data_IF_342336586575
#
_entry.id   IF_342336586575
#
_cell.length_a   1.000
_cell.length_b   1.000
_cell.length_c   1.000
_cell.angle_alpha   90.00
_cell.angle_beta   90.00
_cell.angle_gamma   90.00
#
_symmetry.space_group_name_H-M   'P 1'
#
loop_
_entity.id
_entity.type
_entity.pdbx_description
1 polymer ?
#
# COMPACT_ATOMS: atom_id res chain seq x y z
N UNK A 1 10.47 13.00 16.79
CA UNK A 1 8.77 12.92 16.06
C UNK A 1 8.78 11.32 15.85
N UNK A 2 7.55 10.59 16.22
CA UNK A 2 6.98 10.06 15.87
C UNK A 2 6.92 9.64 14.35
N UNK A 3 7.51 9.01 13.52
CA UNK A 3 7.06 8.90 12.01
C UNK A 3 5.51 8.27 12.03
N UNK A 4 4.93 8.48 11.29
CA UNK A 4 3.57 7.98 11.34
C UNK A 4 3.81 6.74 10.94
N UNK A 5 2.75 5.92 11.56
CA UNK A 5 3.23 4.33 10.84
C UNK A 5 2.27 4.59 9.46
N UNK A 6 3.09 3.82 8.16
CA UNK A 6 2.67 3.50 7.20
C UNK A 6 1.53 2.61 7.10
N UNK A 7 0.54 3.19 6.03
CA UNK A 7 -0.76 2.10 5.57
C UNK A 7 -0.30 1.50 3.82
N UNK A 8 0.72 0.48 3.89
CA UNK A 8 1.06 0.29 2.52
C UNK A 8 0.27 -0.85 2.06
N UNK A 9 0.30 -0.83 0.47
CA UNK A 9 -0.24 -2.01 -0.31
C UNK A 9 0.93 -2.71 -1.11
N UNK A 10 0.93 -3.46 -1.14
CA UNK A 10 2.42 -4.08 -1.50
C UNK A 10 1.17 -5.77 -2.37
N UNK A 11 1.48 -5.29 -3.96
CA UNK A 11 0.64 -5.53 -4.93
C UNK A 11 1.58 -5.78 -5.99
N UNK A 12 1.42 -7.51 -6.87
CA UNK A 12 2.09 -8.54 -7.81
C UNK A 12 3.24 -9.15 -7.38
N UNK A 13 4.07 -9.65 -7.96
CA UNK A 13 4.90 -10.87 -7.85
C UNK A 13 4.74 -12.52 -7.72
N UNK A 14 4.77 -13.34 -7.93
CA UNK A 14 4.20 -14.33 -7.19
C UNK A 14 3.83 -14.21 -5.85
N UNK A 15 3.16 -15.44 -5.50
CA UNK A 15 2.35 -14.78 -3.67
C UNK A 15 3.97 -15.13 -2.69
N UNK A 16 4.81 -16.28 -2.73
CA UNK A 16 5.75 -16.28 -1.90
C UNK A 16 6.38 -15.41 -1.96
N UNK A 17 6.82 -14.57 -3.01
CA UNK A 17 7.70 -13.27 -3.50
C UNK A 17 6.75 -11.90 -2.50
N UNK A 18 5.61 -12.00 -3.34
CA UNK A 18 4.81 -11.07 -2.42
C UNK A 18 4.40 -10.67 -0.46
N UNK A 19 4.32 -12.07 -0.34
CA UNK A 19 4.04 -12.09 0.78
C UNK A 19 5.34 -12.23 1.51
N UNK A 20 6.74 -13.11 1.24
CA UNK A 20 8.03 -12.32 1.92
C UNK A 20 8.13 -10.94 1.92
N UNK A 21 7.73 -10.46 1.00
CA UNK A 21 8.39 -8.77 0.87
C UNK A 21 7.22 -7.91 2.07
N UNK A 22 5.96 -7.89 2.18
CA UNK A 22 5.03 -7.59 2.65
C UNK A 22 5.35 -7.77 4.39
N UNK A 23 5.45 -9.01 4.47
CA UNK A 23 6.39 -9.65 5.58
C UNK A 23 7.69 -8.47 6.35
N UNK A 24 8.66 -8.49 5.46
CA UNK A 24 9.81 -7.81 5.74
C UNK A 24 9.49 -6.12 6.18
N UNK A 25 8.69 -5.30 5.13
CA UNK A 25 7.98 -4.21 5.28
C UNK A 25 7.51 -4.38 6.17
N UNK A 26 6.32 -4.97 6.92
CA UNK A 26 5.45 -4.89 7.80
C UNK A 26 6.14 -5.03 9.20
N UNK A 27 7.52 -6.06 9.17
CA UNK A 27 8.47 -6.12 10.61
C UNK A 27 9.57 -4.77 11.01
N UNK A 28 9.53 -4.13 9.50
CA UNK A 28 10.93 -3.09 9.68
C UNK A 28 9.68 -1.61 10.20
N UNK A 29 8.60 -1.44 9.49
CA UNK A 29 7.83 -0.29 10.45
C UNK A 29 6.83 -0.70 11.50
N UNK A 30 6.99 -2.44 12.14
CA UNK A 30 6.44 -2.19 13.48
C UNK A 30 4.79 -2.34 13.25
N UNK A 31 3.73 -2.59 11.99
CA UNK A 31 2.53 -2.57 12.00
C UNK A 31 2.32 -4.10 11.47
N UNK A 32 1.12 -4.24 11.60
CA UNK A 32 0.38 -5.62 10.99
C UNK A 32 0.63 -6.09 9.55
N UNK A 33 1.09 -7.02 8.92
CA UNK A 33 0.76 -7.46 7.81
C UNK A 33 -0.44 -8.11 7.70
N UNK A 34 -1.60 -7.69 6.82
CA UNK A 34 -3.21 -7.98 6.19
C UNK A 34 -2.35 -8.32 5.04
N UNK A 35 -3.20 -9.81 4.99
CA UNK A 35 -3.98 -10.76 3.84
C UNK A 35 -5.01 -9.85 3.16
N UNK A 36 -4.99 -9.64 1.83
CA UNK A 36 -6.02 -8.78 1.10
C UNK A 36 -7.42 -10.22 1.33
N UNK A 37 -7.02 -11.66 1.24
CA UNK A 37 -8.14 -12.43 1.65
C UNK A 37 -8.59 -12.47 2.94
N UNK A 38 -7.98 -11.82 4.08
CA UNK A 38 -8.84 -11.80 5.54
C UNK A 38 -9.58 -10.72 5.33
N UNK A 39 -9.35 -9.91 4.65
CA UNK A 39 -10.06 -8.34 4.85
C UNK A 39 -11.46 -8.72 4.14
N UNK A 40 -11.18 -9.30 2.87
CA UNK A 40 -12.74 -10.16 1.87
C UNK A 40 -13.40 -10.49 2.65
N UNK A 41 -12.74 -11.94 3.41
CA UNK A 41 -13.31 -12.75 4.23
C UNK A 41 -14.13 -12.40 5.62
N UNK A 42 -13.16 -11.36 6.29
CA UNK A 42 -14.01 -11.23 8.04
C UNK A 42 -14.36 -9.56 8.20
N UNK A 43 -14.45 -8.72 7.07
CA UNK A 43 -14.93 -7.68 7.27
C UNK A 43 -14.45 -6.74 8.62
N UNK A 44 -13.04 -6.99 8.66
CA UNK A 44 -12.38 -6.67 9.73
C UNK A 44 -11.81 -5.08 9.68
N UNK A 45 -12.00 -4.37 10.61
CA UNK A 45 -11.83 -2.42 10.61
C UNK A 45 -10.27 -2.70 10.57
N UNK A 46 -9.76 -1.84 9.63
CA UNK A 46 -8.58 -1.70 9.43
C UNK A 46 -7.95 -1.07 10.71
N UNK A 47 -6.16 -1.28 10.93
CA UNK A 47 -5.56 -0.94 12.08
C UNK A 47 -5.49 0.65 11.67
N UNK A 48 -5.67 1.20 13.06
CA UNK A 48 -5.52 3.00 12.69
C UNK A 48 -4.05 3.46 12.83
N UNK A 49 -3.27 2.36 13.50
CA UNK A 49 -2.07 2.50 13.32
C UNK A 49 -1.03 1.82 12.14
N UNK A 50 -1.12 2.10 11.59
CA UNK A 50 -1.13 1.67 9.88
C UNK A 50 -1.17 -0.31 10.12
N UNK A 51 -0.53 -0.36 8.35
CA UNK A 51 -0.82 -2.09 8.35
C UNK A 51 0.35 -2.64 6.80
N UNK A 52 0.48 -3.20 6.47
CA UNK A 52 1.08 -3.53 4.96
C UNK A 52 0.11 -4.53 4.82
N UNK A 53 -0.68 -4.06 3.16
CA UNK A 53 -1.51 -4.79 3.16
C UNK A 53 -1.07 -5.83 1.95
N UNK A 54 -0.96 -7.12 1.48
CA UNK A 54 -0.66 -8.21 0.77
C UNK A 54 -1.88 -8.16 0.13
N UNK A 55 -1.78 -8.31 -1.32
CA UNK A 55 -2.74 -7.95 -2.15
C UNK A 55 -2.29 -8.80 -3.46
N UNK A 56 -3.18 -10.37 -3.88
CA UNK A 56 -2.94 -10.42 -5.68
C UNK A 56 -3.51 -9.25 -6.40
N UNK A 57 -2.62 -9.06 -7.58
CA UNK A 57 -3.17 -8.37 -8.82
C UNK A 57 -5.36 -8.10 -9.07
N UNK A 58 -5.52 -9.69 -8.89
CA UNK A 58 -6.60 -9.67 -9.53
C UNK A 58 -7.89 -9.51 -8.16
N UNK A 59 -7.51 -9.04 -6.79
CA UNK A 59 -8.41 -9.13 -5.79
C UNK A 59 -8.86 -7.46 -5.69
N UNK A 60 -7.72 -6.80 -6.20
CA UNK A 60 -7.82 -5.13 -6.89
C UNK A 60 -9.13 -5.07 -7.36
N UNK A 61 -9.71 -5.78 -8.18
CA UNK A 61 -10.68 -5.87 -9.30
C UNK A 61 -12.14 -6.36 -8.47
N UNK A 62 -11.85 -7.42 -7.90
CA UNK A 62 -13.07 -8.00 -7.10
C UNK A 62 -13.54 -6.81 -5.71
N UNK A 63 -12.69 -5.71 -5.66
CA UNK A 63 -12.83 -4.78 -4.98
C UNK A 63 -13.97 -4.35 -5.61
N UNK A 64 -14.87 -3.94 -6.72
CA UNK A 64 -15.84 -3.51 -7.30
C UNK A 64 -17.29 -4.36 -6.27
N UNK A 65 -16.96 -4.96 -5.03
CA UNK A 65 -17.92 -5.30 -4.56
C UNK A 65 -18.09 -4.66 -3.28
N UNK A 66 -18.78 -4.65 -1.97
CA UNK A 66 -18.76 -3.99 -1.00
C UNK A 66 -17.61 -4.50 -0.24
N UNK A 67 -16.99 -3.88 0.27
CA UNK A 67 -15.77 -4.90 1.34
C UNK A 67 -14.57 -3.97 1.29
N UNK A 68 -14.04 -4.03 2.95
CA UNK A 68 -12.83 -3.14 3.29
C UNK A 68 -11.40 -3.82 2.77
N UNK A 69 -11.53 -4.29 1.84
CA UNK A 69 -10.15 -3.60 0.35
C UNK A 69 -10.45 -2.05 -0.03
N UNK A 70 -11.74 -1.69 -0.22
CA UNK A 70 -11.71 -0.28 -0.61
C UNK A 70 -10.94 0.69 -0.04
N UNK A 71 -11.75 0.50 1.25
CA UNK A 71 -10.83 1.39 2.45
C UNK A 71 -10.03 0.84 2.46
N UNK A 72 -9.09 -0.22 2.23
CA UNK A 72 -7.85 0.23 2.75
C UNK A 72 -6.80 0.43 1.36
N UNK A 73 -7.18 0.72 0.56
CA UNK A 73 -6.95 1.26 -0.98
C UNK A 73 -7.03 3.16 -0.66
N UNK A 74 -8.62 3.54 -0.50
CA UNK A 74 -8.55 4.85 -0.13
C UNK A 74 -7.19 4.94 0.90
N UNK A 75 -6.96 4.45 1.59
CA UNK A 75 -6.24 4.84 2.95
C UNK A 75 -5.02 4.91 2.78
N UNK A 76 -4.39 4.08 1.65
CA UNK A 76 -3.08 4.39 1.38
C UNK A 76 -2.57 5.59 1.38
N UNK A 77 -1.04 6.21 1.86
CA UNK A 77 -0.17 5.27 1.80
C UNK A 77 1.22 5.12 0.03
N UNK A 78 1.83 4.24 0.08
CA UNK A 78 2.06 3.35 -0.48
C UNK A 78 1.58 2.47 -1.28
N UNK A 79 1.37 2.65 -2.55
CA UNK A 79 1.27 1.10 -3.83
C UNK A 79 2.33 1.02 -4.09
N UNK A 80 2.87 -0.46 -3.63
CA UNK A 80 4.09 -1.09 -3.99
C UNK A 80 3.61 -1.83 -4.82
N UNK A 81 4.05 -1.80 -6.16
CA UNK A 81 4.30 -2.59 -7.06
C UNK A 81 5.50 -3.67 -7.89
N UNK A 82 5.36 -5.12 -7.37
CA UNK A 82 6.19 -5.89 -7.62
C UNK A 82 5.83 -6.16 -9.27
N UNK A 83 6.99 -5.43 -10.00
CA UNK A 83 6.89 -6.10 -11.20
C UNK A 83 7.20 -7.16 -11.78
N UNK A 84 6.82 -8.21 -11.89
CA UNK A 84 6.96 -9.32 -12.43
C UNK A 84 7.69 -9.18 -14.11
N UNK A 85 8.34 -10.32 -14.88
CA UNK A 85 8.90 -10.30 -16.28
C UNK A 85 7.62 -10.40 -16.93
N UNK A 86 6.46 -11.03 -16.36
CA UNK A 86 5.64 -11.49 -16.82
C UNK A 86 4.26 -10.58 -16.68
N UNK A 87 4.59 -9.38 -16.26
CA UNK A 87 3.49 -8.08 -16.08
C UNK A 87 3.08 -7.79 -17.33
N UNK A 88 2.44 -8.00 -18.45
CA UNK A 88 1.82 -7.49 -20.07
C UNK A 88 1.17 -6.06 -19.88
N UNK A 89 0.64 -5.72 -18.44
CA UNK A 89 -0.12 -4.38 -18.53
C UNK A 89 -1.76 -4.51 -19.34
N UNK A 90 -2.27 -6.00 -19.40
CA UNK A 90 -3.14 -6.11 -19.78
C UNK A 90 -4.64 -6.63 -19.00
N UNK A 91 -3.90 -6.35 -17.62
CA UNK A 91 -4.97 -7.59 -16.71
C UNK A 91 -5.99 -5.70 -16.07
N UNK A 92 -7.40 -6.51 -15.94
CA UNK A 92 -8.13 -5.27 -14.88
C UNK A 92 -7.71 -4.55 -13.98
N UNK A 93 -6.75 -4.96 -12.95
CA UNK A 93 -5.62 -4.57 -12.34
C UNK A 93 -4.97 -3.61 -12.52
N UNK A 94 -4.96 -3.04 -13.89
CA UNK A 94 -4.13 -1.60 -14.59
C UNK A 94 -5.13 -0.68 -14.75
N UNK A 95 -6.56 -0.95 -14.41
CA UNK A 95 -7.30 0.28 -14.15
C UNK A 95 -7.07 1.04 -12.28
N UNK A 96 -6.83 -0.16 -11.46
CA UNK A 96 -6.48 0.85 -9.98
C UNK A 96 -5.24 1.22 -9.77
N UNK A 97 -4.06 0.33 -10.53
CA UNK A 97 -2.87 0.73 -10.80
C UNK A 97 -2.55 2.38 -11.04
N UNK A 98 -3.20 2.01 -12.41
CA UNK A 98 -2.93 3.58 -13.74
C UNK A 98 -4.04 4.64 -12.31
N UNK A 99 -4.83 4.31 -11.60
CA UNK A 99 -5.31 5.36 -10.43
C UNK A 99 -4.19 5.94 -9.25
N UNK A 100 -3.62 4.95 -9.32
CA UNK A 100 -2.57 5.93 -8.10
C UNK A 100 -1.32 5.95 -8.60
N UNK A 101 -1.41 5.60 -10.01
CA UNK A 101 -0.49 5.87 -10.61
C UNK A 101 -0.50 7.49 -11.01
N UNK A 102 -1.49 7.89 -11.44
CA UNK A 102 -2.20 9.70 -11.55
C UNK A 102 -2.05 10.50 -10.49
N UNK A 103 -2.12 9.54 -8.95
CA UNK A 103 -2.19 10.39 -7.62
C UNK A 103 -0.67 10.26 -7.37
N UNK A 104 0.32 10.06 -8.18
CA UNK A 104 1.88 9.97 -7.47
C UNK A 104 1.93 8.48 -6.19
N UNK A 105 1.10 7.75 -6.22
CA UNK A 105 1.01 7.06 -4.73
C UNK A 105 1.17 5.79 -5.15
N UNK A 106 2.04 5.32 -6.71
CA UNK A 106 2.43 4.01 -7.33
C UNK A 106 3.98 4.48 -7.44
N UNK A 107 4.48 3.38 -6.79
CA UNK A 107 5.82 2.70 -6.86
C UNK A 107 6.18 1.61 -7.36
N UNK A 108 7.01 1.31 -8.47
CA UNK A 108 7.02 -0.03 -8.84
C UNK A 108 8.60 -0.28 -8.67
N UNK A 109 8.57 -1.63 -8.73
CA UNK A 109 10.31 -2.20 -8.29
C UNK A 109 10.06 -3.78 -8.89
N UNK A 110 11.42 -4.31 -9.26
CA UNK A 110 11.43 -5.61 -9.73
C UNK A 110 11.15 -6.31 -8.31
N UNK A 111 10.61 -7.30 -8.75
CA UNK A 111 10.13 -8.39 -7.41
C UNK A 111 11.42 -8.49 -6.50
N UNK A 112 13.21 -8.40 -7.11
CA UNK A 112 14.62 -8.60 -7.07
C UNK A 112 14.92 -7.46 -6.35
N UNK A 113 14.50 -6.27 -5.76
CA UNK A 113 14.69 -5.32 -5.84
C UNK A 113 15.23 -4.72 -4.00
N UNK A 114 16.21 -4.44 -3.94
CA UNK A 114 16.57 -4.34 -2.52
C UNK A 114 15.30 -3.92 -1.65
N UNK A 115 15.51 -4.56 -0.36
CA UNK A 115 14.63 -4.19 0.34
C UNK A 115 14.52 -2.43 1.15
N UNK A 116 16.12 -2.46 1.07
CA UNK A 116 16.32 -1.33 1.31
C UNK A 116 15.95 0.31 0.36
N UNK A 117 15.38 -0.17 -0.89
CA UNK A 117 15.29 1.21 -1.87
C UNK A 117 13.72 1.06 -2.00
N UNK A 118 12.37 0.05 -1.25
CA UNK A 118 11.21 0.52 -0.82
C UNK A 118 11.29 1.00 0.39
N UNK A 119 12.19 1.11 1.26
CA UNK A 119 12.03 1.27 2.63
C UNK A 119 11.99 2.96 2.20
N UNK A 120 13.33 3.61 1.39
CA UNK A 120 13.70 4.89 1.05
C UNK A 120 12.65 5.44 0.11
N UNK A 121 11.66 4.59 -0.71
CA UNK A 121 10.57 5.32 -1.49
C UNK A 121 9.47 5.56 -0.25
N UNK A 122 9.14 4.36 0.67
CA UNK A 122 8.19 4.69 1.46
C UNK A 122 8.37 6.05 2.67
N UNK A 123 9.79 6.51 3.09
CA UNK A 123 9.98 7.25 4.21
C UNK A 123 9.88 8.58 3.11
N UNK A 124 10.15 8.39 1.74
CA UNK A 124 9.98 9.58 1.19
C UNK A 124 8.39 10.21 1.36
N UNK A 125 7.71 9.09 1.38
CA UNK A 125 5.83 9.52 1.33
C UNK A 125 5.93 10.03 2.90
N UNK A 126 6.42 9.13 3.42
CA UNK A 126 6.04 9.74 4.61
C UNK A 126 6.68 11.08 5.76
N UNK A 127 7.78 11.11 4.99
CA UNK A 127 8.04 12.42 5.36
C UNK A 127 7.24 13.60 4.88
N UNK A 128 7.11 13.58 3.16
CA UNK A 128 5.60 14.08 2.25
C UNK A 128 4.47 14.64 3.30
N UNK A 129 4.45 13.30 4.17
CA UNK A 129 3.21 13.04 4.83
C UNK A 129 2.88 14.52 6.26
N UNK A 130 4.19 14.43 6.40
CA UNK A 130 4.57 15.66 7.91
C UNK A 130 4.74 16.63 7.75
N UNK A 131 5.17 16.75 6.35
CA UNK A 131 5.41 18.52 5.87
C UNK A 131 3.75 19.22 4.84
N UNK A 132 2.63 18.21 5.00
CA UNK A 132 1.28 18.78 4.54
C UNK A 132 1.22 19.78 6.04
N UNK A 133 1.15 21.16 5.48
CA UNK A 133 0.76 21.64 6.91
C UNK A 133 -0.63 21.86 7.41
N UNK A 134 -1.00 21.67 8.21
CA UNK A 134 -2.39 21.89 8.97
C UNK A 134 -2.40 22.91 9.45
N UNK A 135 -2.80 23.89 8.01
CA UNK A 135 -3.03 25.47 7.81
C UNK A 135 -5.11 25.23 8.72
N UNK A 136 -5.05 25.25 10.31
CA UNK A 136 -6.03 24.92 11.00
C UNK A 136 -6.18 27.11 11.27
N UNK A 137 -7.41 27.65 10.52
CA UNK A 137 -7.39 28.92 10.78
C UNK A 137 -6.86 29.58 12.04
N UNK A 138 -6.12 30.63 12.22
CA UNK A 138 -5.49 31.30 13.66
C UNK A 138 -6.78 32.17 13.78
N UNK A 139 -7.44 31.36 14.78
CA UNK A 139 -8.30 31.22 15.86
C UNK A 139 -7.45 33.06 16.29
N UNK A 140 -8.30 34.09 16.26
CA UNK A 140 -8.10 35.11 17.11
C UNK A 140 -8.32 36.30 16.60
N UNK A 141 -8.72 37.10 17.30
CA UNK A 141 -9.17 37.46 18.93
C UNK A 141 -10.77 37.94 19.35
#
# INVERSE_FOLDING_TARGET
MVSAAPRLVVIGAHEGVRVVRAVRLAGHYGVPRLPATDLLNQRQPLPAGGYVLDSAPHLLDEANGIGSLRPALAFADLVVLLRGAEWTGADESCRVLRYYEARGMLAAFAPEAPDGDLIVAVDAVLRGRTQDPSDGPPDGP
#
